data_IF_773340001553
#
_entry.id   IF_773340001553
#
_cell.length_a   1.000
_cell.length_b   1.000
_cell.length_c   1.000
_cell.angle_alpha   90.00
_cell.angle_beta   90.00
_cell.angle_gamma   90.00
#
_symmetry.space_group_name_H-M   'P 1'
#
loop_
_entity.id
_entity.type
_entity.pdbx_description
1 polymer ?
#
# COMPACT_ATOMS: atom_id res chain seq x y z
N UNK A 1 5.76 -8.00 -16.45
CA UNK A 1 5.12 -8.51 -15.00
C UNK A 1 3.89 -8.91 -15.21
N UNK A 2 3.61 -9.89 -14.13
CA UNK A 2 2.59 -11.79 -13.87
C UNK A 2 1.19 -10.87 -13.74
N UNK A 3 0.35 -11.58 -13.95
CA UNK A 3 -0.95 -11.17 -13.60
C UNK A 3 -0.96 -10.88 -12.61
N UNK A 4 -0.49 -12.23 -11.89
CA UNK A 4 -0.46 -12.36 -9.86
C UNK A 4 0.61 -11.51 -9.14
N UNK A 5 1.31 -11.22 -10.29
CA UNK A 5 2.18 -9.64 -9.45
C UNK A 5 1.59 -8.52 -9.51
N UNK A 6 0.55 -8.39 -10.30
CA UNK A 6 -0.45 -7.32 -10.25
C UNK A 6 -1.42 -6.98 -9.61
N UNK A 7 -1.99 -8.31 -9.58
CA UNK A 7 -3.34 -8.75 -8.54
C UNK A 7 -2.85 -8.08 -7.12
N UNK A 8 -1.32 -9.11 -6.30
CA UNK A 8 -0.43 -9.05 -5.37
C UNK A 8 -0.27 -7.24 -5.18
N UNK A 9 0.01 -6.32 -5.82
CA UNK A 9 0.34 -5.26 -6.04
C UNK A 9 -0.77 -4.23 -5.73
N UNK A 10 -2.03 -4.69 -6.13
CA UNK A 10 -3.45 -4.43 -5.98
C UNK A 10 -3.72 -4.26 -4.95
N UNK A 11 -3.67 -5.22 -4.23
CA UNK A 11 -4.15 -5.90 -3.13
C UNK A 11 -3.07 -4.54 -1.99
N UNK A 12 -1.83 -4.88 -2.15
CA UNK A 12 -1.15 -4.14 -0.98
C UNK A 12 -1.53 -2.76 -1.27
N UNK A 13 -1.87 -2.02 -2.40
CA UNK A 13 -1.93 -0.45 -2.82
C UNK A 13 -3.36 0.19 -1.77
N UNK A 14 -4.58 -0.91 -2.18
CA UNK A 14 -5.77 -1.01 -1.62
C UNK A 14 -5.67 -0.86 -0.08
N UNK A 15 -4.84 -1.87 0.43
CA UNK A 15 -4.59 -1.64 1.94
C UNK A 15 -3.93 -0.45 2.86
N UNK A 16 -3.23 0.50 1.28
CA UNK A 16 -2.46 1.41 1.65
C UNK A 16 -3.27 2.79 1.59
N UNK A 17 -4.42 2.48 0.54
CA UNK A 17 -5.31 3.39 0.47
C UNK A 17 -6.45 3.99 2.01
N UNK A 18 -6.61 2.29 1.99
CA UNK A 18 -7.20 2.46 3.41
C UNK A 18 -6.78 3.31 4.78
N UNK A 19 -5.03 2.96 4.64
CA UNK A 19 -4.10 3.51 5.75
C UNK A 19 -5.01 5.14 5.73
N UNK A 20 -4.40 5.71 4.33
CA UNK A 20 -4.98 6.82 3.97
C UNK A 20 -5.71 8.03 4.18
N UNK A 21 -6.57 6.91 4.21
CA UNK A 21 -8.53 7.59 4.13
C UNK A 21 -8.60 8.06 5.71
N UNK A 22 -7.82 7.09 6.98
CA UNK A 22 -8.05 7.22 8.38
C UNK A 22 -7.68 8.88 8.48
N UNK A 23 -8.09 9.42 9.19
CA UNK A 23 -7.77 10.63 9.75
C UNK A 23 -7.02 10.75 10.48
N UNK A 24 -5.74 11.54 10.96
CA UNK A 24 -4.73 11.15 11.17
C UNK A 24 -5.14 11.55 13.39
N UNK A 25 -6.15 12.34 13.47
CA UNK A 25 -6.73 12.10 14.68
C UNK A 25 -7.19 10.86 15.51
N UNK A 26 -7.16 10.17 14.75
CA UNK A 26 -7.73 8.31 14.97
C UNK A 26 -6.54 7.31 14.96
N UNK A 27 -5.32 7.20 15.89
CA UNK A 27 -3.89 7.16 15.80
C UNK A 27 -4.48 5.81 15.75
N UNK A 28 -5.17 4.89 16.83
CA UNK A 28 -5.16 3.46 16.82
C UNK A 28 -5.60 3.08 15.79
N UNK A 29 -6.97 3.75 15.05
CA UNK A 29 -7.22 3.16 14.13
C UNK A 29 -6.11 2.93 12.70
N UNK A 30 -5.73 4.26 12.44
CA UNK A 30 -4.33 4.49 11.59
C UNK A 30 -3.36 3.52 11.79
N UNK A 31 -2.80 3.32 13.16
CA UNK A 31 -1.76 2.15 13.30
C UNK A 31 -2.24 0.77 12.96
N UNK A 32 -3.60 0.77 12.97
CA UNK A 32 -3.74 -0.79 12.86
C UNK A 32 -3.79 -0.94 11.13
N UNK A 33 -4.79 0.04 10.85
CA UNK A 33 -4.49 0.08 9.04
C UNK A 33 -3.04 -0.21 8.53
N UNK A 34 -2.52 0.82 8.91
CA UNK A 34 -1.12 0.73 8.61
C UNK A 34 -0.17 -1.07 9.19
N UNK A 35 -0.34 -1.50 10.15
CA UNK A 35 0.52 -2.98 10.13
C UNK A 35 -0.68 -3.82 9.25
N UNK A 36 -1.29 -3.48 8.20
CA UNK A 36 -2.11 -4.47 7.77
C UNK A 36 -1.36 -4.33 6.51
N UNK A 37 -1.62 -3.19 6.31
CA UNK A 37 -0.75 -2.48 5.03
C UNK A 37 0.51 -3.22 4.77
N UNK A 38 1.66 -2.79 5.81
CA UNK A 38 2.68 -3.34 6.32
C UNK A 38 2.78 -4.53 5.81
N UNK A 39 2.06 -5.69 6.70
CA UNK A 39 1.94 -7.19 6.34
C UNK A 39 2.02 -7.49 4.43
N UNK A 40 0.91 -6.92 4.07
CA UNK A 40 0.82 -7.37 2.60
C UNK A 40 1.93 -6.58 2.14
N UNK A 41 2.80 -5.48 2.29
CA UNK A 41 3.98 -5.08 1.84
C UNK A 41 4.94 -6.02 1.90
N UNK A 42 5.38 -6.73 3.24
CA UNK A 42 6.06 -7.46 3.49
C UNK A 42 5.69 -9.33 2.77
N UNK A 43 4.45 -9.47 2.39
CA UNK A 43 4.42 -10.54 1.43
C UNK A 43 4.79 -9.98 0.14
N UNK A 44 4.42 -9.26 -0.22
CA UNK A 44 4.66 -9.11 -1.91
C UNK A 44 6.26 -8.39 -1.98
N UNK A 45 7.18 -8.08 -1.08
CA UNK A 45 8.76 -7.66 -1.22
C UNK A 45 9.24 -9.80 -1.06
N UNK A 46 8.92 -10.63 -0.69
CA UNK A 46 9.24 -11.56 -0.47
C UNK A 46 8.52 -12.44 -1.46
N UNK A 47 7.72 -12.23 -2.24
CA UNK A 47 7.54 -13.04 -3.00
C UNK A 47 8.01 -12.43 -4.83
N UNK A 48 8.21 -11.53 -4.47
CA UNK A 48 8.75 -10.22 -5.75
C UNK A 48 9.83 -9.15 -4.90
N UNK A 49 11.09 -9.71 -4.96
CA UNK A 49 12.12 -9.08 -4.07
C UNK A 49 12.97 -8.17 -5.15
N UNK A 50 12.93 -8.59 -6.47
CA UNK A 50 13.83 -7.91 -7.52
C UNK A 50 12.90 -6.82 -7.77
N UNK A 51 11.34 -6.72 -7.87
CA UNK A 51 10.51 -5.85 -8.46
C UNK A 51 10.13 -4.94 -7.61
N UNK A 52 10.37 -4.95 -6.36
CA UNK A 52 9.07 -4.35 -5.47
C UNK A 52 10.40 -3.43 -4.54
N UNK A 53 10.03 -2.25 -4.99
CA UNK A 53 10.92 -0.85 -4.14
C UNK A 53 9.41 -0.33 -3.39
N UNK A 54 9.79 -0.31 -1.95
CA UNK A 54 8.82 -0.07 -1.36
C UNK A 54 8.66 1.45 -1.45
N UNK A 55 9.83 2.18 -1.69
CA UNK A 55 9.67 3.66 -1.31
C UNK A 55 8.74 4.28 -2.75
N UNK A 56 9.41 3.81 -3.91
CA UNK A 56 8.92 4.51 -4.97
C UNK A 56 7.39 3.73 -5.10
N UNK A 57 7.05 2.31 -4.67
CA UNK A 57 5.72 1.88 -4.38
C UNK A 57 4.97 2.94 -3.45
N UNK A 58 5.37 3.63 -2.33
CA UNK A 58 4.45 4.08 -1.84
C UNK A 58 4.28 6.00 -2.31
N UNK A 59 5.32 6.37 -2.98
CA UNK A 59 5.17 7.59 -3.86
C UNK A 59 4.38 7.39 -4.85
N UNK A 60 4.32 6.51 -5.69
CA UNK A 60 3.71 6.53 -6.80
C UNK A 60 1.62 5.83 -5.88
N UNK A 61 1.54 5.47 -4.98
CA UNK A 61 0.75 5.17 -4.31
C UNK A 61 -0.34 6.43 -3.69
N UNK A 62 0.49 7.08 -3.22
CA UNK A 62 0.21 8.87 -2.24
C UNK A 62 -0.21 9.47 -3.80
N UNK A 63 0.14 9.59 -4.78
CA UNK A 63 0.11 10.08 -5.87
C UNK A 63 -1.06 9.86 -6.80
N UNK A 64 -1.32 8.74 -6.98
CA UNK A 64 -2.61 8.24 -7.40
C UNK A 64 -3.71 8.96 -6.20
N UNK A 65 -3.66 8.63 -5.15
CA UNK A 65 -4.30 8.97 -4.19
C UNK A 65 -4.91 10.10 -4.37
N UNK A 66 -3.78 11.30 -3.74
CA UNK A 66 -4.12 12.72 -4.52
C UNK A 66 -5.12 13.10 -5.34
N UNK A 67 -4.93 12.33 -6.48
CA UNK A 67 -4.96 12.70 -7.56
C UNK A 67 -6.76 12.51 -7.47
N UNK A 68 -7.38 11.12 -7.33
CA UNK A 68 -8.71 10.27 -6.94
C UNK A 68 -9.26 11.43 -5.77
N UNK A 69 -9.02 12.32 -5.18
CA UNK A 69 -9.36 13.04 -3.78
C UNK A 69 -9.39 14.33 -4.71
N UNK A 70 -8.98 15.09 -5.35
CA UNK A 70 -8.84 16.18 -6.52
C UNK A 70 -10.50 15.93 -7.31
#
# INVERSE_FOLDING_TARGET
MTNIEKQARKIVRDAYFDYLEIDYSNRELKDHFFKIYYHHMQFLEDLFPETTDEDKLESKWRSMFKKERE
#
